data_IF_558487882482
#
_entry.id   IF_558487882482
#
_cell.length_a   1.000
_cell.length_b   1.000
_cell.length_c   1.000
_cell.angle_alpha   90.00
_cell.angle_beta   90.00
_cell.angle_gamma   90.00
#
_symmetry.space_group_name_H-M   'P 1'
#
loop_
_entity.id
_entity.type
_entity.pdbx_description
1 polymer ?
#
# COMPACT_ATOMS: atom_id res chain seq x y z
N UNK A 1 -17.36 -0.68 -1.58
CA UNK A 1 -16.06 -0.20 -0.95
C UNK A 1 -15.08 -0.35 -2.93
N UNK A 2 -14.01 0.43 -3.05
CA UNK A 2 -13.03 0.00 -3.65
C UNK A 2 -11.54 1.31 -2.93
N UNK A 3 -10.66 0.59 -3.96
CA UNK A 3 -9.47 0.83 -3.61
C UNK A 3 -9.41 2.34 -4.57
N UNK A 4 -9.56 3.84 -3.94
CA UNK A 4 -8.96 4.97 -4.77
C UNK A 4 -7.81 4.88 -5.08
N UNK A 5 -6.55 4.59 -4.38
CA UNK A 5 -5.39 4.94 -5.33
C UNK A 5 -4.24 4.87 -4.01
N UNK A 6 -2.90 4.31 -4.51
CA UNK A 6 -2.07 3.54 -3.99
C UNK A 6 -0.67 4.60 -4.54
N UNK A 7 -0.38 5.82 -3.59
CA UNK A 7 0.63 6.87 -3.57
C UNK A 7 1.51 6.19 -3.00
N UNK A 8 3.10 6.36 -3.44
CA UNK A 8 4.27 5.66 -2.93
C UNK A 8 4.92 7.16 -3.18
N UNK A 9 5.77 6.90 -1.88
CA UNK A 9 7.25 7.92 -1.40
C UNK A 9 8.37 6.88 -1.00
N UNK A 10 9.85 7.62 -1.08
CA UNK A 10 11.07 7.32 -1.21
C UNK A 10 10.91 7.40 0.24
N UNK A 11 11.34 6.94 1.16
CA UNK A 11 11.92 7.60 2.62
C UNK A 11 13.77 7.07 2.55
N UNK A 12 14.51 7.98 3.12
CA UNK A 12 15.93 7.65 3.51
C UNK A 12 16.39 7.91 4.57
N UNK A 13 17.25 6.97 4.90
CA UNK A 13 17.98 7.25 6.34
C UNK A 13 19.44 6.75 6.37
N UNK A 14 20.40 7.65 6.03
CA UNK A 14 21.85 6.87 5.80
C UNK A 14 21.76 6.80 5.05
N UNK A 15 22.34 5.57 4.99
CA UNK A 15 22.61 4.41 3.34
C UNK A 15 21.34 3.68 3.45
N UNK A 16 20.05 3.32 4.02
CA UNK A 16 19.30 2.91 4.58
C UNK A 16 17.61 3.26 2.76
N UNK A 17 17.43 2.89 2.49
CA UNK A 17 16.12 3.44 1.32
C UNK A 17 15.08 2.00 1.46
N UNK A 18 14.13 2.52 1.89
CA UNK A 18 12.86 2.46 2.06
C UNK A 18 11.40 3.19 1.40
N UNK A 19 10.60 2.13 0.49
CA UNK A 19 9.00 2.49 0.72
C UNK A 19 8.13 2.92 1.44
N UNK A 20 7.44 3.94 1.17
CA UNK A 20 6.21 4.13 1.68
C UNK A 20 4.85 3.99 0.64
N UNK A 21 4.06 3.20 1.13
CA UNK A 21 2.82 3.12 -0.01
C UNK A 21 1.63 3.43 1.16
N UNK A 22 0.83 4.37 0.43
CA UNK A 22 0.01 4.70 1.19
C UNK A 22 -1.50 4.41 0.82
N UNK A 23 -2.35 3.59 1.07
CA UNK A 23 -3.68 2.68 0.17
C UNK A 23 -5.03 4.30 0.44
N UNK A 24 -5.31 4.81 -0.06
CA UNK A 24 -6.64 5.43 0.12
C UNK A 24 -8.08 4.47 -0.17
N UNK A 25 -8.75 3.94 0.56
CA UNK A 25 -10.05 2.89 0.45
C UNK A 25 -11.77 4.03 0.42
N UNK A 26 -12.17 4.18 -0.82
CA UNK A 26 -13.71 4.96 -0.96
C UNK A 26 -14.80 4.39 -0.92
N UNK A 27 -15.67 4.43 -0.60
CA UNK A 27 -17.24 4.41 -0.79
C UNK A 27 -17.42 4.56 -2.31
N UNK A 28 -18.71 4.14 -2.78
CA UNK A 28 -19.10 4.23 -3.98
C UNK A 28 -19.27 5.84 -4.80
N UNK A 29 -19.97 6.40 -3.65
CA UNK A 29 -19.93 7.67 -4.09
C UNK A 29 -18.45 8.95 -3.91
N UNK A 30 -17.01 8.03 -3.57
CA UNK A 30 -16.38 9.18 -3.62
C UNK A 30 -15.33 9.34 -2.21
N UNK A 31 -16.44 9.18 -0.96
CA UNK A 31 -16.11 9.40 0.44
C UNK A 31 -15.30 8.47 0.50
N UNK A 32 -13.96 9.06 1.79
CA UNK A 32 -13.11 8.31 2.30
C UNK A 32 -13.93 6.99 3.14
N UNK A 33 -13.28 5.69 3.52
CA UNK A 33 -13.76 4.67 4.25
C UNK A 33 -12.81 4.18 6.04
N UNK A 34 -12.97 4.95 6.49
CA UNK A 34 -12.64 4.71 8.08
C UNK A 34 -12.48 3.26 8.53
N UNK A 35 -11.61 2.75 9.36
CA UNK A 35 -12.06 1.15 9.84
C UNK A 35 -12.21 0.01 8.73
N UNK A 36 -11.43 0.37 7.67
CA UNK A 36 -11.09 -1.10 6.77
C UNK A 36 -9.58 -1.39 7.00
N UNK A 37 -9.75 -2.60 7.52
CA UNK A 37 -8.67 -3.74 7.15
C UNK A 37 -8.42 -3.96 5.39
N UNK A 38 -7.01 -3.20 5.38
CA UNK A 38 -6.19 -3.22 4.56
C UNK A 38 -4.73 -4.78 4.54
N UNK A 39 -4.82 -5.48 3.29
CA UNK A 39 -3.73 -6.48 3.45
C UNK A 39 -3.31 -6.20 2.36
N UNK A 40 -1.95 -6.29 2.39
CA UNK A 40 -1.29 -6.32 1.06
C UNK A 40 0.13 -6.46 1.23
N UNK A 41 1.22 -6.82 -0.14
CA UNK A 41 2.25 -7.69 -0.08
C UNK A 41 3.04 -6.38 -0.76
N UNK A 42 4.58 -6.27 -0.39
CA UNK A 42 5.70 -5.97 -0.92
C UNK A 42 6.40 -6.65 -1.92
N UNK A 43 6.93 -6.44 -2.73
CA UNK A 43 8.22 -7.10 -3.98
C UNK A 43 9.26 -6.36 -4.30
N UNK A 44 10.23 -7.21 -5.07
CA UNK A 44 11.01 -7.03 -6.03
C UNK A 44 12.34 -6.52 -5.25
N UNK A 45 12.86 -5.51 -5.27
CA UNK A 45 14.06 -4.61 -4.18
C UNK A 45 13.90 -5.02 -2.71
N UNK A 46 12.84 -5.55 -2.78
CA UNK A 46 12.53 -5.97 -0.86
C UNK A 46 11.86 -7.18 -0.62
N UNK A 47 12.31 -8.33 0.03
CA UNK A 47 12.19 -9.36 0.71
C UNK A 47 10.33 -9.54 0.82
N UNK A 48 9.97 -10.24 0.32
CA UNK A 48 8.41 -10.13 0.17
C UNK A 48 7.87 -10.11 1.60
N UNK A 49 6.99 -9.60 2.16
CA UNK A 49 6.48 -9.63 3.58
C UNK A 49 4.71 -9.64 3.10
N UNK A 50 4.09 -9.67 4.11
CA UNK A 50 2.51 -9.59 4.32
C UNK A 50 2.29 -8.26 5.33
N UNK A 51 1.74 -7.60 4.72
CA UNK A 51 1.58 -5.89 5.74
C UNK A 51 -0.03 -6.32 5.76
N UNK A 52 -0.53 -5.61 6.97
CA UNK A 52 -1.85 -5.10 7.54
C UNK A 52 -1.85 -3.89 8.10
N UNK A 53 -3.13 -3.26 7.89
CA UNK A 53 -3.21 -2.12 8.82
C UNK A 53 -4.99 -1.83 8.76
N UNK A 54 -5.48 -0.86 9.12
CA UNK A 54 -6.65 0.06 9.44
C UNK A 54 -6.86 1.33 8.99
N UNK A 55 -7.51 1.74 8.03
CA UNK A 55 -7.85 2.96 7.15
C UNK A 55 -8.21 4.06 8.61
N UNK A 56 -7.45 5.04 8.73
CA UNK A 56 -7.95 5.99 9.24
C UNK A 56 -9.86 6.72 8.85
N UNK A 57 -10.11 8.36 9.93
CA UNK A 57 -10.65 9.43 9.32
C UNK A 57 -10.62 9.60 8.57
N UNK A 58 -9.47 9.50 7.78
CA UNK A 58 -9.42 10.06 6.17
C UNK A 58 -9.32 8.96 5.34
N UNK A 59 -9.83 7.54 5.27
CA UNK A 59 -9.66 6.13 4.97
C UNK A 59 -8.42 5.76 4.45
N UNK A 60 -7.22 6.44 4.77
CA UNK A 60 -6.03 5.74 4.43
C UNK A 60 -5.20 5.14 5.34
N UNK A 61 -4.38 4.38 4.79
CA UNK A 61 -3.65 3.60 5.91
C UNK A 61 -2.10 3.51 4.90
N UNK A 62 -1.24 4.08 5.86
CA UNK A 62 0.70 3.59 5.03
C UNK A 62 1.21 2.56 5.68
N UNK A 63 1.85 1.95 4.54
CA UNK A 63 2.63 0.61 4.75
C UNK A 63 4.35 0.65 4.65
N UNK A 64 5.16 0.51 4.97
CA UNK A 64 6.22 0.98 4.71
C UNK A 64 7.29 -0.72 4.35
N UNK A 65 7.53 -0.53 3.47
CA UNK A 65 8.51 -1.72 3.50
C UNK A 65 9.48 -1.90 3.88
N UNK A 66 10.54 -3.23 4.02
CA UNK A 66 11.79 -3.07 4.86
C UNK A 66 12.70 -2.05 4.18
N UNK A 67 13.69 -1.97 4.82
CA UNK A 67 14.58 -1.19 4.61
C UNK A 67 16.00 -1.99 4.04
N UNK A 68 16.47 -1.50 2.52
CA UNK A 68 17.36 -1.84 1.87
C UNK A 68 18.61 -1.04 1.95
N UNK A 69 20.14 -1.68 2.15
CA UNK A 69 20.91 -0.70 1.92
C UNK A 69 21.58 -0.74 1.06
N UNK A 70 22.24 0.69 0.81
CA UNK A 70 23.34 1.15 -0.48
C UNK A 70 22.51 0.85 -1.72
N UNK A 71 21.08 0.67 -1.51
CA UNK A 71 20.16 0.76 -2.81
C UNK A 71 20.88 1.90 -4.00
N UNK A 72 21.73 1.74 -4.84
CA UNK A 72 21.87 2.52 -6.27
C UNK A 72 20.72 2.77 -7.55
N UNK A 73 20.00 1.59 -7.53
CA UNK A 73 18.98 1.28 -8.20
C UNK A 73 18.06 0.45 -8.09
N UNK A 74 16.59 0.38 -8.29
CA UNK A 74 15.68 -0.37 -7.76
C UNK A 74 14.29 -0.21 -8.00
N UNK A 75 13.79 -0.92 -7.72
CA UNK A 75 11.71 -0.68 -7.65
C UNK A 75 11.52 -1.38 -6.64
N UNK A 76 10.71 -0.28 -5.82
CA UNK A 76 9.95 -1.10 -5.00
C UNK A 76 8.05 -1.15 -5.41
N UNK A 77 6.97 -2.55 -5.04
CA UNK A 77 6.03 -2.56 -5.39
C UNK A 77 4.97 -3.48 -4.38
N UNK A 78 4.49 -2.24 -4.53
CA UNK A 78 2.97 -2.77 -3.32
C UNK A 78 2.22 -3.21 -4.00
N UNK A 79 1.42 -4.31 -3.63
CA UNK A 79 0.18 -4.61 -4.31
C UNK A 79 -0.63 -4.91 -3.21
N UNK A 80 -1.81 -4.40 -3.40
CA UNK A 80 -3.56 -4.96 -1.92
C UNK A 80 -3.79 -6.48 -2.89
N UNK A 81 -3.93 -7.06 -1.42
CA UNK A 81 -4.21 -8.62 -1.27
C UNK A 81 -5.42 -8.85 -1.50
N UNK A 82 -5.94 -7.91 -0.45
CA UNK A 82 -7.86 -7.83 0.51
C UNK A 82 -7.82 -6.99 0.80
N UNK A 83 -9.05 -6.47 1.19
CA UNK A 83 -9.64 -5.31 1.63
C UNK A 83 -10.87 -5.98 2.83
N UNK A 84 -11.21 -5.75 4.05
CA UNK A 84 -12.08 -6.45 4.89
C UNK A 84 -12.60 -5.19 5.75
N UNK A 85 -13.72 -5.02 5.64
CA UNK A 85 -14.56 -4.16 6.49
C UNK A 85 -16.51 -4.92 6.80
N UNK A 86 -16.22 -5.26 8.05
CA UNK A 86 -17.86 -5.50 8.83
C UNK A 86 -19.02 -5.52 8.35
N UNK A 87 -19.87 -6.07 7.61
CA UNK A 87 -20.71 -5.02 6.69
C UNK A 87 -20.92 -4.81 5.54
N UNK A 88 -20.17 -4.55 4.72
CA UNK A 88 -19.18 -4.31 3.74
C UNK A 88 -19.11 -4.89 2.79
N UNK A 89 -19.54 -4.46 1.40
CA UNK A 89 -19.04 -5.63 0.03
C UNK A 89 -17.98 -4.68 -0.57
N UNK A 90 -16.83 -5.78 -0.43
CA UNK A 90 -16.07 -4.98 -1.61
C UNK A 90 -15.90 -5.25 -2.80
N UNK A 91 -16.01 -4.68 -3.91
CA UNK A 91 -16.16 -4.73 -5.28
C UNK A 91 -14.66 -5.24 -5.47
N UNK A 92 -13.79 -5.75 -5.53
CA UNK A 92 -12.77 -6.44 -6.19
C UNK A 92 -12.71 -6.54 -7.36
N UNK A 93 -11.81 -5.46 -8.42
CA UNK A 93 -11.53 -5.97 -10.00
C UNK A 93 -10.71 -7.58 -9.74
N UNK A 94 -10.79 -8.16 -11.01
CA UNK A 94 -9.99 -9.15 -11.35
C UNK A 94 -8.42 -9.28 -11.23
N UNK A 95 -8.39 -7.79 -11.47
CA UNK A 95 -6.98 -7.45 -11.10
C UNK A 95 -6.48 -6.76 -9.84
N UNK A 96 -5.75 -7.11 -9.19
CA UNK A 96 -4.90 -7.13 -7.88
C UNK A 96 -4.81 -5.51 -8.06
N UNK A 97 -5.21 -4.25 -7.10
CA UNK A 97 -4.61 -3.24 -7.36
C UNK A 97 -2.67 -3.08 -6.76
N UNK A 98 -1.62 -2.59 -7.07
CA UNK A 98 -0.64 -2.24 -7.38
C UNK A 98 -0.07 -1.31 -8.08
N UNK A 99 1.00 -0.52 -7.09
CA UNK A 99 2.02 0.73 -7.57
C UNK A 99 3.66 0.19 -7.52
N UNK A 100 4.16 0.83 -7.88
CA UNK A 100 5.97 0.82 -8.11
C UNK A 100 6.10 2.40 -8.00
N UNK A 101 7.27 2.53 -7.27
CA UNK A 101 8.80 3.37 -7.43
C UNK A 101 9.97 2.92 -7.99
N UNK A 102 10.60 3.86 -8.01
CA UNK A 102 11.85 3.38 -8.84
C UNK A 102 13.15 4.55 -7.86
N UNK A 103 14.00 3.44 -7.62
CA UNK A 103 15.33 4.72 -7.03
C UNK A 103 16.30 4.57 -8.71
N UNK A 104 16.41 5.66 -8.93
CA UNK A 104 17.79 5.72 -10.15
C UNK A 104 18.31 6.72 -9.88
#
# INVERSE_FOLDING_TARGET
MHIGNISMSIQKSGINTRALATVSILNVTGFPVEGVTVYGSWSDITKSGDSSGITGSDGKVTFASGWVKKVKQGTFTFTVDNVKKEGWTYNLSDTAPSASITVS
#
